data_IF_082578948316
#
_entry.id   IF_082578948316
#
_cell.length_a   1.000
_cell.length_b   1.000
_cell.length_c   1.000
_cell.angle_alpha   90.00
_cell.angle_beta   90.00
_cell.angle_gamma   90.00
#
_symmetry.space_group_name_H-M   'P 1'
#
loop_
_entity.id
_entity.type
_entity.pdbx_description
1 polymer ?
#
# COMPACT_ATOMS: atom_id res chain seq x y z
N UNK A 1 -29.53 -10.33 17.02
CA UNK A 1 -28.52 -10.01 16.28
C UNK A 1 -28.83 -8.79 15.44
N UNK A 2 -28.42 -7.71 15.59
CA UNK A 2 -28.68 -6.53 14.85
C UNK A 2 -27.85 -5.98 13.59
N UNK A 3 -28.55 -6.32 12.45
CA UNK A 3 -28.52 -6.35 11.33
C UNK A 3 -28.06 -4.74 10.71
N UNK A 4 -26.54 -4.99 10.10
CA UNK A 4 -26.57 -3.35 9.32
C UNK A 4 -26.55 -3.62 8.25
N UNK A 5 -26.89 -2.32 7.53
CA UNK A 5 -27.09 -2.07 6.29
C UNK A 5 -25.68 -1.67 5.13
N UNK A 6 -25.11 -1.93 4.22
CA UNK A 6 -23.53 -1.23 3.72
C UNK A 6 -24.23 -0.74 2.52
N UNK A 7 -23.62 0.92 2.52
CA UNK A 7 -24.04 1.87 1.36
C UNK A 7 -22.44 1.88 0.99
N UNK A 8 -22.08 1.88 -0.70
CA UNK A 8 -21.00 2.58 -1.12
C UNK A 8 -21.43 4.17 -1.70
N UNK A 9 -20.59 4.46 -1.18
CA UNK A 9 -20.39 5.93 -1.49
C UNK A 9 -19.05 6.58 -2.98
N UNK A 10 -19.68 6.98 -3.25
CA UNK A 10 -18.77 7.44 -4.85
C UNK A 10 -18.55 8.85 -4.86
N UNK A 11 -17.27 8.47 -4.84
CA UNK A 11 -16.44 9.86 -4.74
C UNK A 11 -15.51 10.19 -6.31
N UNK A 12 -15.26 11.85 -6.07
CA UNK A 12 -14.30 11.71 -7.24
C UNK A 12 -12.72 11.49 -6.84
N UNK A 13 -12.11 11.43 -7.66
CA UNK A 13 -10.47 10.71 -7.32
C UNK A 13 -9.82 11.96 -6.33
N UNK A 14 -8.81 11.48 -5.17
CA UNK A 14 -8.63 12.18 -4.26
C UNK A 14 -7.15 12.74 -4.81
N UNK A 15 -6.97 13.75 -4.66
CA UNK A 15 -5.74 14.38 -4.59
C UNK A 15 -4.59 14.87 -3.57
N UNK A 16 -3.38 15.11 -3.67
CA UNK A 16 -2.68 16.38 -2.40
C UNK A 16 -3.58 16.96 -2.96
N UNK A 17 -3.26 17.87 -1.17
CA UNK A 17 -4.33 19.20 -0.82
C UNK A 17 -5.40 19.17 -0.63
N UNK A 18 -6.28 18.32 -1.38
CA UNK A 18 -7.75 18.33 -1.45
C UNK A 18 -8.10 18.24 -0.05
N UNK A 19 -9.52 19.07 0.50
CA UNK A 19 -10.03 18.93 1.75
C UNK A 19 -10.58 17.77 1.84
N UNK A 20 -10.28 16.69 2.46
CA UNK A 20 -10.81 15.15 2.72
C UNK A 20 -12.33 15.40 3.72
N UNK A 21 -11.96 16.60 4.94
CA UNK A 21 -13.23 16.44 5.29
C UNK A 21 -14.47 17.00 5.14
N UNK A 22 -14.14 18.18 3.84
CA UNK A 22 -15.59 18.71 3.35
C UNK A 22 -15.88 17.56 2.19
N UNK A 23 -15.11 16.45 1.48
CA UNK A 23 -15.25 16.05 0.39
C UNK A 23 -15.98 15.02 1.28
N UNK A 24 -15.81 14.25 2.37
CA UNK A 24 -16.25 13.24 3.36
C UNK A 24 -17.89 14.01 3.46
N UNK A 25 -17.54 15.31 4.04
CA UNK A 25 -19.05 15.44 4.19
C UNK A 25 -20.40 15.80 3.20
N UNK A 26 -19.67 16.05 1.85
CA UNK A 26 -20.47 17.01 0.64
C UNK A 26 -20.89 15.63 -0.12
N UNK A 27 -20.04 14.32 0.38
CA UNK A 27 -20.61 12.62 -0.44
C UNK A 27 -21.16 11.58 0.11
N UNK A 28 -21.36 12.33 1.42
CA UNK A 28 -22.22 11.85 2.72
C UNK A 28 -23.98 12.67 3.28
N UNK A 29 -23.83 13.69 3.18
CA UNK A 29 -24.76 14.31 3.85
C UNK A 29 -26.38 14.70 3.71
N UNK A 30 -26.53 14.19 2.65
CA UNK A 30 -28.04 13.41 2.01
C UNK A 30 -27.84 11.82 2.26
N UNK A 31 -27.55 11.32 2.77
CA UNK A 31 -27.28 9.85 2.39
C UNK A 31 -26.87 8.50 3.92
N UNK A 32 -26.96 9.58 5.37
CA UNK A 32 -26.23 9.20 6.53
C UNK A 32 -27.49 9.73 7.65
N UNK A 33 -27.91 8.56 8.66
CA UNK A 33 -28.42 9.49 9.79
C UNK A 33 -27.52 9.23 11.25
N UNK A 34 -28.08 9.98 11.89
CA UNK A 34 -27.38 9.67 13.56
C UNK A 34 -26.91 8.33 13.75
N UNK A 35 -26.35 7.99 14.10
CA UNK A 35 -26.04 6.40 14.70
C UNK A 35 -25.42 5.95 13.75
N UNK A 36 -24.85 6.46 12.33
CA UNK A 36 -24.31 5.74 11.11
C UNK A 36 -23.12 5.49 11.26
N UNK A 37 -22.19 4.19 10.75
CA UNK A 37 -21.02 4.61 10.86
C UNK A 37 -20.45 5.01 9.48
N UNK A 38 -19.62 5.36 9.66
CA UNK A 38 -18.74 6.18 8.06
C UNK A 38 -17.34 5.76 8.53
N UNK A 39 -17.28 4.75 6.83
CA UNK A 39 -15.78 4.26 7.29
C UNK A 39 -15.28 4.56 6.06
N UNK A 40 -13.94 5.25 6.17
CA UNK A 40 -12.71 5.84 5.06
C UNK A 40 -11.77 4.73 5.20
N UNK A 41 -11.42 4.76 3.55
CA UNK A 41 -9.77 4.35 3.37
C UNK A 41 -9.00 5.18 3.79
N UNK A 42 -7.94 4.44 4.37
CA UNK A 42 -6.50 5.33 5.13
C UNK A 42 -5.53 6.13 3.81
N UNK A 43 -5.82 4.86 3.39
CA UNK A 43 -4.82 6.01 1.76
C UNK A 43 -6.01 7.04 0.84
N UNK A 44 -7.17 6.91 0.88
CA UNK A 44 -8.08 8.39 0.64
C UNK A 44 -7.43 9.38 1.43
N UNK A 45 -7.59 9.51 2.92
CA UNK A 45 -7.10 10.34 3.49
C UNK A 45 -5.12 10.91 3.61
N UNK A 46 -4.49 9.55 3.24
CA UNK A 46 -3.38 10.12 3.16
C UNK A 46 -2.66 10.59 1.89
N UNK A 47 -3.63 10.33 1.07
CA UNK A 47 -3.64 10.76 -0.60
C UNK A 47 -3.99 12.10 -0.41
N UNK A 48 -4.93 12.80 0.52
CA UNK A 48 -5.52 13.92 0.73
C UNK A 48 -4.66 14.79 1.14
N UNK A 49 -3.92 14.56 2.69
CA UNK A 49 -2.67 15.03 3.31
C UNK A 49 -1.35 15.05 2.42
N UNK A 50 -1.13 14.88 1.30
CA UNK A 50 0.50 14.57 0.51
C UNK A 50 0.80 13.23 1.10
N UNK A 51 0.93 12.47 1.82
CA UNK A 51 1.40 11.28 2.74
C UNK A 51 1.61 10.51 1.48
N UNK A 52 2.49 10.43 0.17
CA UNK A 52 2.91 9.93 -1.09
C UNK A 52 3.91 10.24 -1.25
N UNK A 53 4.83 9.13 -1.78
CA UNK A 53 6.10 9.04 -2.12
C UNK A 53 6.36 8.52 -3.89
N UNK A 54 7.03 9.20 -4.26
CA UNK A 54 7.07 8.90 -5.54
C UNK A 54 8.50 8.09 -5.26
N UNK A 55 8.04 6.64 -6.01
CA UNK A 55 9.73 5.83 -5.64
C UNK A 55 10.44 5.90 -6.87
N UNK A 56 10.13 6.68 -7.65
CA UNK A 56 11.10 6.99 -8.75
C UNK A 56 12.21 7.85 -8.63
N UNK A 57 12.32 8.23 -7.79
CA UNK A 57 13.18 9.32 -7.17
C UNK A 57 14.03 8.81 -6.47
N UNK A 58 13.80 7.87 -6.07
CA UNK A 58 14.51 6.52 -5.10
C UNK A 58 15.91 6.28 -5.59
N UNK A 59 17.36 6.30 -5.31
CA UNK A 59 18.20 5.52 -5.59
C UNK A 59 18.65 4.20 -4.81
N UNK A 60 18.29 3.11 -5.10
CA UNK A 60 18.39 2.12 -3.88
C UNK A 60 19.75 1.88 -4.02
N UNK A 61 20.41 1.40 -2.70
CA UNK A 61 21.82 0.75 -2.21
C UNK A 61 21.64 -0.81 -2.50
N UNK A 62 22.65 -0.83 -2.35
CA UNK A 62 22.59 -2.42 -2.36
C UNK A 62 22.37 -3.30 -1.89
N UNK A 63 21.99 -3.36 -0.73
CA UNK A 63 21.29 -3.58 -0.03
C UNK A 63 19.87 -4.01 0.15
N UNK A 64 18.81 -2.80 -0.77
CA UNK A 64 18.09 -3.23 -1.39
C UNK A 64 17.70 -3.92 -2.59
N UNK A 65 19.10 -3.88 -3.31
CA UNK A 65 18.96 -4.72 -4.45
C UNK A 65 18.77 -6.32 -4.13
N UNK A 66 20.18 -6.82 -3.05
CA UNK A 66 20.17 -7.80 -2.69
C UNK A 66 18.22 -8.19 -1.94
N UNK A 67 18.06 -7.32 -1.39
CA UNK A 67 16.79 -7.57 -1.02
C UNK A 67 15.40 -8.30 -2.10
N UNK A 68 15.58 -7.28 -3.10
CA UNK A 68 14.48 -7.53 -4.15
C UNK A 68 15.13 -8.65 -4.93
N UNK A 69 15.99 -9.00 -5.39
CA UNK A 69 17.30 -10.00 -5.95
C UNK A 69 17.21 -11.39 -5.63
N UNK A 70 17.60 -11.20 -4.20
CA UNK A 70 17.84 -13.07 -3.67
C UNK A 70 16.79 -12.75 -2.47
N UNK A 71 16.60 -12.17 -1.69
CA UNK A 71 15.81 -12.21 -0.84
C UNK A 71 13.95 -12.63 -0.90
N UNK A 72 13.90 -11.76 -2.09
CA UNK A 72 12.48 -11.84 -2.62
C UNK A 72 11.67 -12.77 -3.61
N UNK A 73 12.97 -13.01 -4.24
CA UNK A 73 12.63 -14.53 -5.70
C UNK A 73 13.25 -15.38 -5.77
N UNK A 74 14.30 -15.77 -4.45
CA UNK A 74 14.50 -16.92 -3.73
C UNK A 74 14.43 -17.42 -2.40
N UNK A 75 14.51 -16.86 -1.69
CA UNK A 75 14.29 -16.98 0.07
C UNK A 75 12.52 -16.85 0.23
N UNK A 76 11.75 -15.64 -0.06
CA UNK A 76 10.57 -15.85 -0.60
C UNK A 76 9.99 -16.58 -1.26
N UNK A 77 10.41 -16.40 -2.78
CA UNK A 77 9.75 -17.23 -4.00
C UNK A 77 9.84 -18.80 -3.98
N UNK A 78 10.77 -19.32 -3.43
CA UNK A 78 11.40 -20.95 -3.47
C UNK A 78 10.86 -21.46 -1.89
N UNK A 79 11.38 -20.50 -0.69
CA UNK A 79 11.35 -21.16 0.52
C UNK A 79 10.29 -20.61 1.41
N UNK A 80 10.20 -19.67 2.27
CA UNK A 80 9.08 -19.11 2.41
C UNK A 80 7.60 -19.08 2.10
N UNK A 81 7.71 -19.32 0.91
CA UNK A 81 6.30 -18.72 -0.04
C UNK A 81 5.71 -20.15 0.51
N UNK A 82 5.98 -21.47 0.04
CA UNK A 82 5.75 -22.94 0.13
C UNK A 82 5.68 -23.25 1.47
N UNK A 83 6.17 -22.84 2.47
CA UNK A 83 6.36 -23.12 3.38
C UNK A 83 5.56 -22.19 4.05
N UNK A 84 4.83 -21.03 4.00
CA UNK A 84 3.01 -20.63 4.30
C UNK A 84 2.70 -20.73 3.58
N UNK A 85 2.46 -21.75 2.75
CA UNK A 85 1.24 -22.21 2.34
C UNK A 85 0.65 -21.28 1.14
N UNK A 86 1.88 -20.18 0.53
CA UNK A 86 1.00 -19.47 -0.24
C UNK A 86 0.45 -20.07 -1.82
N UNK A 87 -0.36 -19.38 -2.08
CA UNK A 87 -0.89 -19.58 -3.66
C UNK A 87 0.10 -19.63 -4.42
N UNK A 88 0.35 -20.57 -5.63
CA UNK A 88 1.20 -20.45 -6.64
C UNK A 88 1.22 -19.55 -7.39
N UNK A 89 -0.11 -18.71 -7.68
CA UNK A 89 0.11 -17.66 -8.17
C UNK A 89 1.18 -16.40 -7.80
N UNK A 90 1.14 -16.20 -6.24
CA UNK A 90 1.78 -15.35 -5.86
C UNK A 90 3.00 -15.79 -5.56
N UNK A 91 3.14 -16.80 -5.14
CA UNK A 91 4.70 -17.62 -5.02
C UNK A 91 5.08 -17.09 -7.05
N UNK A 92 4.77 -17.37 -7.81
CA UNK A 92 5.59 -17.24 -9.41
C UNK A 92 5.48 -15.40 -9.16
N UNK A 93 4.91 -14.81 -8.50
CA UNK A 93 4.89 -13.31 -8.45
C UNK A 93 6.22 -12.91 -7.96
N UNK A 94 6.06 -13.42 -7.13
CA UNK A 94 7.73 -13.80 -6.32
C UNK A 94 8.60 -13.71 -6.74
N UNK A 95 8.57 -15.15 -7.42
CA UNK A 95 10.05 -15.19 -8.33
C UNK A 95 10.34 -14.47 -9.61
N UNK A 96 9.18 -13.86 -10.06
CA UNK A 96 9.50 -12.63 -11.01
C UNK A 96 9.35 -11.28 -10.27
N UNK A 97 9.60 -10.77 -8.82
CA UNK A 97 9.55 -9.85 -8.37
C UNK A 97 10.76 -8.84 -9.03
N UNK A 98 9.74 -7.45 -9.77
CA UNK A 98 10.95 -6.38 -10.54
C UNK A 98 12.26 -6.06 -9.75
N UNK A 99 12.79 -6.25 -10.54
CA UNK A 99 14.70 -5.92 -9.97
C UNK A 99 14.68 -4.48 -9.69
N UNK A 100 14.26 -3.32 -10.73
CA UNK A 100 14.36 -2.04 -10.62
C UNK A 100 13.44 -1.23 -9.80
N UNK A 101 12.01 -1.61 -9.85
CA UNK A 101 10.93 -0.68 -9.46
C UNK A 101 11.25 -1.23 -7.93
N UNK A 102 11.34 -2.70 -7.50
CA UNK A 102 11.45 -3.33 -6.21
C UNK A 102 12.76 -3.02 -5.51
N UNK A 103 13.64 -2.87 -6.34
CA UNK A 103 14.52 -2.20 -5.43
C UNK A 103 14.57 -1.02 -4.33
N UNK A 104 13.77 -0.28 -5.55
CA UNK A 104 13.50 1.35 -4.97
C UNK A 104 12.12 0.94 -3.73
N UNK A 105 11.64 0.35 -4.06
CA UNK A 105 10.69 0.20 -3.07
C UNK A 105 10.91 -0.48 -1.49
N UNK A 106 12.07 -1.47 -1.63
CA UNK A 106 12.80 -1.90 -0.78
C UNK A 106 13.68 -1.49 -0.07
N UNK A 107 14.09 0.07 -0.53
CA UNK A 107 14.80 1.17 -0.37
C UNK A 107 13.89 1.83 0.31
N UNK A 108 12.79 2.59 0.30
CA UNK A 108 11.96 3.01 0.95
C UNK A 108 11.26 2.55 2.13
N UNK A 109 11.51 1.30 2.00
CA UNK A 109 10.78 0.47 3.42
C UNK A 109 11.95 0.75 4.24
N UNK A 110 12.95 0.36 3.80
CA UNK A 110 14.42 0.26 4.59
C UNK A 110 15.06 1.46 5.72
N UNK A 111 14.19 2.58 4.81
CA UNK A 111 14.62 3.91 5.22
C UNK A 111 13.16 4.31 6.06
N UNK A 112 12.13 4.31 5.82
CA UNK A 112 11.36 4.55 6.86
C UNK A 112 10.26 3.72 7.71
N UNK A 113 10.74 2.44 7.65
CA UNK A 113 10.07 1.04 8.58
C UNK A 113 11.26 0.00 9.09
N UNK A 114 12.39 0.29 8.66
CA UNK A 114 13.54 -0.63 8.72
C UNK A 114 13.45 -2.11 8.41
N UNK A 115 14.65 -2.79 8.72
CA UNK A 115 14.89 -3.89 8.11
C UNK A 115 13.71 -4.98 8.30
N UNK A 116 13.38 -5.45 9.29
CA UNK A 116 12.37 -6.22 9.57
C UNK A 116 11.32 -5.95 8.45
N UNK A 117 10.66 -4.61 8.78
CA UNK A 117 9.53 -4.77 7.42
C UNK A 117 9.33 -4.51 5.88
N UNK A 118 11.22 -4.25 6.11
CA UNK A 118 11.84 -4.39 3.92
C UNK A 118 12.38 -5.81 3.97
N UNK A 119 12.11 -7.16 5.09
CA UNK A 119 12.66 -8.91 4.79
C UNK A 119 10.96 -9.35 4.70
N UNK A 120 9.68 -8.49 4.73
CA UNK A 120 8.34 -8.86 4.75
C UNK A 120 8.30 -9.11 3.00
N UNK A 121 7.15 -9.59 2.53
CA UNK A 121 7.04 -10.04 0.78
C UNK A 121 6.06 -9.71 0.52
N UNK A 122 5.04 -8.60 1.67
CA UNK A 122 3.87 -7.94 1.70
C UNK A 122 3.28 -7.13 2.80
N UNK A 123 2.51 -6.32 3.08
CA UNK A 123 2.33 -5.29 3.74
C UNK A 123 3.41 -3.92 4.05
N UNK A 124 4.50 -4.19 4.29
CA UNK A 124 5.78 -3.40 3.94
C UNK A 124 5.84 -2.20 4.67
N UNK A 125 5.53 -2.77 6.06
CA UNK A 125 5.53 -1.40 6.78
C UNK A 125 4.07 -0.47 6.57
N UNK A 126 2.52 -0.97 5.89
CA UNK A 126 1.59 -0.46 5.60
C UNK A 126 1.69 0.59 4.11
N UNK A 127 2.85 0.18 3.28
CA UNK A 127 3.04 1.10 2.28
C UNK A 127 1.95 0.55 1.09
N UNK A 128 1.06 1.30 0.34
CA UNK A 128 0.61 1.05 -0.46
C UNK A 128 0.67 1.76 -1.73
N UNK A 129 0.89 1.03 -3.22
CA UNK A 129 1.30 1.52 -4.20
C UNK A 129 0.55 0.89 -5.49
N UNK A 130 -0.83 0.36 -4.94
CA UNK A 130 -2.59 0.18 -5.35
C UNK A 130 -3.10 1.87 -5.21
N UNK A 131 -3.74 1.94 -6.89
CA UNK A 131 -4.69 2.78 -6.89
C UNK A 131 -3.96 3.80 -6.82
N UNK A 132 -2.48 4.21 -7.33
CA UNK A 132 -1.92 5.63 -7.23
C UNK A 132 -1.25 5.66 -8.82
N UNK A 133 -1.54 6.50 -9.18
CA UNK A 133 -0.58 6.66 -10.84
C UNK A 133 1.21 6.39 -10.55
N UNK A 134 1.53 6.10 -11.99
CA UNK A 134 3.30 5.75 -12.25
C UNK A 134 3.98 4.33 -10.74
N UNK A 135 4.86 5.61 -10.38
CA UNK A 135 5.18 4.99 -8.98
C UNK A 135 4.98 5.68 -7.51
N UNK A 136 4.16 5.63 -7.38
CA UNK A 136 3.63 6.43 -6.13
C UNK A 136 3.22 5.67 -5.15
N UNK A 137 3.28 5.75 -4.49
CA UNK A 137 2.95 5.20 -2.98
C UNK A 137 2.64 6.21 -1.62
N UNK A 138 1.52 5.18 -1.13
CA UNK A 138 0.45 6.27 0.10
C UNK A 138 1.03 5.50 1.17
N UNK A 139 2.00 6.62 1.96
CA UNK A 139 2.28 5.94 3.60
C UNK A 139 1.10 6.19 4.43
N UNK A 140 1.52 5.02 5.32
CA UNK A 140 0.57 4.85 6.60
C UNK A 140 -0.01 6.03 7.44
N UNK A 141 -1.03 6.43 7.68
CA UNK A 141 -1.24 7.53 8.54
C UNK A 141 -0.86 7.03 10.36
#
# INVERSE_FOLDING_TARGET
MVKYKARAISTGYWHPGDNYIKKIIESIKDRVIDGDFVVISEKAISTAMGNIVDENSIKPSLSARILAKFWMRIIWGYLLGPLCGMQNKMIERLRRYPLESGSKHKQLILQRFGLIQALMFGSEGGVDGSNLPYAYVSLPL
#
